data_IF_399839004833
#
_entry.id   IF_399839004833
#
_cell.length_a   1.000
_cell.length_b   1.000
_cell.length_c   1.000
_cell.angle_alpha   90.00
_cell.angle_beta   90.00
_cell.angle_gamma   90.00
#
_symmetry.space_group_name_H-M   'P 1'
#
loop_
_entity.id
_entity.type
_entity.pdbx_description
1 polymer ?
#
# COMPACT_ATOMS: atom_id res chain seq x y z
N UNK A 1 38.13 -9.53 9.07
CA UNK A 1 37.28 -9.24 10.15
C UNK A 1 36.49 -8.35 9.91
N UNK A 2 34.92 -8.54 9.33
CA UNK A 2 34.16 -7.37 8.56
C UNK A 2 33.51 -6.98 9.09
N UNK A 3 33.01 -6.30 10.06
CA UNK A 3 32.34 -5.76 10.94
C UNK A 3 31.02 -5.23 10.30
N UNK A 4 29.64 -6.38 9.91
CA UNK A 4 28.45 -6.01 9.63
C UNK A 4 27.47 -5.35 10.50
N UNK A 5 27.45 -3.78 9.89
CA UNK A 5 26.60 -2.66 10.18
C UNK A 5 25.11 -3.00 9.82
N UNK A 6 24.45 -3.76 10.54
CA UNK A 6 23.13 -4.10 10.69
C UNK A 6 22.22 -2.82 11.07
N UNK A 7 22.41 -1.47 10.16
CA UNK A 7 20.98 -0.84 10.15
C UNK A 7 19.99 -0.92 9.72
N UNK A 8 18.89 -1.76 10.35
CA UNK A 8 17.75 -1.73 10.33
C UNK A 8 16.92 -0.22 10.39
N UNK A 9 16.78 0.18 9.10
CA UNK A 9 16.46 1.56 8.75
C UNK A 9 14.86 1.17 9.13
N UNK A 10 14.21 1.86 10.40
CA UNK A 10 13.05 1.93 10.29
C UNK A 10 11.83 2.36 9.46
N UNK A 11 11.17 1.59 9.19
CA UNK A 11 9.87 2.07 8.52
C UNK A 11 9.37 2.98 9.64
N UNK A 12 9.43 4.35 9.02
CA UNK A 12 8.46 5.58 10.39
C UNK A 12 7.57 5.32 10.34
N UNK A 13 6.83 4.02 10.78
CA UNK A 13 5.53 3.97 11.45
C UNK A 13 5.89 3.57 12.90
N UNK A 14 7.16 3.89 13.59
CA UNK A 14 7.66 4.03 14.78
C UNK A 14 8.60 5.04 15.22
N UNK A 15 8.54 6.14 14.83
CA UNK A 15 9.28 7.24 15.06
C UNK A 15 9.42 7.94 16.23
N UNK A 16 8.66 6.65 17.57
CA UNK A 16 9.04 7.42 18.66
C UNK A 16 9.70 6.60 19.79
N UNK A 17 10.23 5.18 19.11
CA UNK A 17 10.82 4.12 20.29
C UNK A 17 12.18 4.13 19.82
N UNK A 18 13.07 3.87 18.15
CA UNK A 18 14.17 3.59 18.27
C UNK A 18 15.26 4.54 18.23
N UNK A 19 14.80 5.71 18.33
CA UNK A 19 16.39 6.48 18.35
C UNK A 19 16.22 7.03 19.96
N UNK A 20 14.78 6.74 20.59
CA UNK A 20 14.75 7.45 22.06
C UNK A 20 15.99 6.42 22.74
N UNK A 21 15.69 4.95 22.58
CA UNK A 21 16.56 3.85 23.03
C UNK A 21 18.35 3.98 22.95
N UNK A 22 18.56 4.57 21.93
CA UNK A 22 20.18 4.52 21.05
C UNK A 22 20.98 5.78 21.68
N UNK A 23 19.73 6.85 21.80
CA UNK A 23 20.70 8.33 21.73
C UNK A 23 19.16 9.14 22.75
N UNK A 24 19.77 8.78 24.19
CA UNK A 24 18.99 9.54 25.49
C UNK A 24 18.91 11.10 24.98
N UNK A 25 20.40 11.66 24.70
CA UNK A 25 19.92 13.16 24.62
C UNK A 25 19.63 13.82 23.14
N UNK A 26 19.02 14.70 23.91
CA UNK A 26 18.11 15.24 22.85
C UNK A 26 18.51 16.06 21.58
N UNK A 27 20.00 17.05 22.00
CA UNK A 27 20.50 17.55 20.62
C UNK A 27 21.25 16.56 19.69
N UNK A 28 21.72 15.14 20.36
CA UNK A 28 22.29 14.27 19.78
C UNK A 28 21.25 13.45 18.70
N UNK A 29 20.08 13.63 19.41
CA UNK A 29 19.07 12.75 18.66
C UNK A 29 18.91 14.08 17.35
N UNK A 30 18.91 15.16 17.33
CA UNK A 30 17.89 16.26 16.86
C UNK A 30 19.34 16.20 15.57
N UNK A 31 20.32 16.30 16.11
CA UNK A 31 21.62 16.34 15.01
C UNK A 31 21.55 15.17 14.09
N UNK A 32 21.67 13.79 14.69
CA UNK A 32 21.64 12.30 13.71
C UNK A 32 20.52 12.32 12.87
N UNK A 33 19.30 12.90 13.41
CA UNK A 33 18.11 13.14 12.59
C UNK A 33 18.26 13.97 11.19
N UNK A 34 18.35 15.75 11.68
CA UNK A 34 18.60 16.40 10.74
C UNK A 34 19.81 16.41 10.12
N UNK A 35 20.85 15.92 10.08
CA UNK A 35 22.03 15.73 9.28
C UNK A 35 22.18 14.34 8.20
N UNK A 36 21.61 13.33 9.26
CA UNK A 36 22.11 12.43 8.06
C UNK A 36 20.23 11.34 8.02
N UNK A 37 19.34 11.61 8.61
CA UNK A 37 17.97 10.65 8.40
C UNK A 37 17.14 11.58 7.35
N UNK A 38 17.20 12.70 7.81
CA UNK A 38 15.76 13.72 6.69
C UNK A 38 16.59 13.58 5.65
N UNK A 39 17.57 13.63 4.92
CA UNK A 39 17.48 13.57 3.69
C UNK A 39 17.59 12.36 3.31
N UNK A 40 17.48 11.28 4.17
CA UNK A 40 17.11 9.79 3.08
C UNK A 40 15.23 9.89 3.05
N UNK A 41 14.20 10.33 4.07
CA UNK A 41 13.05 10.68 4.11
C UNK A 41 12.48 10.85 2.64
N UNK A 42 11.84 10.12 2.22
CA UNK A 42 11.08 10.44 1.13
C UNK A 42 9.41 10.83 1.28
N UNK A 43 9.77 12.49 2.04
CA UNK A 43 8.30 13.33 2.63
C UNK A 43 7.29 12.88 1.31
N UNK A 44 7.87 13.06 0.08
CA UNK A 44 7.12 13.20 -1.14
C UNK A 44 6.18 11.88 -1.45
N UNK A 45 6.28 10.78 -0.57
CA UNK A 45 5.49 9.61 -0.78
C UNK A 45 4.62 9.47 0.59
N UNK A 46 4.94 10.14 1.33
CA UNK A 46 3.58 9.99 3.10
C UNK A 46 2.63 10.56 2.32
N UNK A 47 1.66 9.78 3.03
CA UNK A 47 0.29 10.71 3.33
C UNK A 47 0.13 11.70 4.17
N UNK A 48 -0.74 12.86 3.70
CA UNK A 48 -0.67 13.85 4.54
C UNK A 48 -0.73 13.67 6.58
N UNK A 49 -1.74 12.82 6.65
CA UNK A 49 -1.84 12.17 7.95
C UNK A 49 -0.24 12.29 8.40
N UNK A 50 0.49 11.65 7.69
CA UNK A 50 2.45 11.42 8.26
C UNK A 50 2.78 12.98 8.37
N UNK A 51 2.57 13.83 6.80
CA UNK A 51 3.36 14.89 7.04
C UNK A 51 2.97 15.54 7.95
N UNK A 52 1.97 15.81 8.78
CA UNK A 52 0.85 16.12 9.92
C UNK A 52 1.88 15.81 10.78
N UNK A 53 2.36 14.67 11.01
CA UNK A 53 3.33 14.27 12.23
C UNK A 53 4.65 14.87 12.48
N UNK A 54 4.99 14.49 10.97
CA UNK A 54 6.62 15.23 10.91
C UNK A 54 6.29 16.79 11.68
N UNK A 55 5.31 17.71 11.08
CA UNK A 55 5.14 19.06 11.93
C UNK A 55 5.27 19.17 13.35
N UNK A 56 4.34 18.10 14.15
CA UNK A 56 4.30 18.24 15.29
C UNK A 56 5.56 17.44 16.12
N UNK A 57 6.87 16.98 15.20
CA UNK A 57 7.58 16.27 16.10
C UNK A 57 8.44 16.88 16.74
N UNK A 58 9.31 17.00 17.71
CA UNK A 58 10.05 17.58 18.74
C UNK A 58 11.72 17.53 18.56
N UNK A 59 11.46 16.30 17.93
CA UNK A 59 13.53 15.73 17.46
C UNK A 59 13.33 16.05 16.22
N UNK A 60 12.87 16.76 15.50
CA UNK A 60 13.06 17.89 14.56
C UNK A 60 12.68 19.00 14.50
N UNK A 61 13.76 19.86 13.95
CA UNK A 61 13.72 21.39 13.69
C UNK A 61 12.71 21.54 13.47
N UNK A 62 11.72 22.77 13.44
CA UNK A 62 10.67 23.15 13.13
C UNK A 62 10.69 23.90 11.81
N UNK A 63 11.90 24.65 11.51
CA UNK A 63 12.24 25.31 10.04
C UNK A 63 12.12 24.08 9.13
N UNK A 64 13.13 23.06 9.79
CA UNK A 64 13.41 21.87 8.71
C UNK A 64 12.50 20.92 8.28
N UNK A 65 11.35 20.81 9.51
CA UNK A 65 10.09 19.90 8.83
C UNK A 65 9.41 20.52 8.18
N UNK A 66 9.73 21.98 8.54
CA UNK A 66 8.33 22.89 7.68
C UNK A 66 8.50 22.58 6.25
N UNK A 67 10.05 23.05 6.00
CA UNK A 67 10.86 22.83 4.32
C UNK A 67 10.72 21.08 3.90
N UNK A 68 10.55 20.55 4.53
CA UNK A 68 10.62 18.96 4.12
C UNK A 68 9.43 18.76 3.79
N UNK A 69 8.12 19.30 4.55
CA UNK A 69 7.35 19.03 3.98
C UNK A 69 6.82 19.96 2.91
N UNK A 70 6.83 21.17 3.02
CA UNK A 70 6.57 22.21 1.71
C UNK A 70 7.33 21.80 0.43
N UNK A 71 8.50 21.28 0.37
CA UNK A 71 8.91 20.81 -0.44
C UNK A 71 7.96 19.28 -1.71
N UNK A 72 7.60 18.54 0.06
CA UNK A 72 6.85 17.33 -0.39
C UNK A 72 5.48 17.60 -0.97
N UNK A 73 4.73 18.23 -0.62
CA UNK A 73 3.06 19.20 -1.08
C UNK A 73 3.33 19.85 -2.13
N UNK A 74 4.43 20.48 -2.53
CA UNK A 74 4.52 21.32 -4.18
C UNK A 74 4.94 19.60 -4.71
N UNK A 75 6.00 18.80 -4.44
CA UNK A 75 6.28 17.64 -5.11
C UNK A 75 4.76 17.09 -5.50
N UNK A 76 3.87 17.05 -4.82
CA UNK A 76 2.57 16.09 -4.93
C UNK A 76 1.41 17.07 -5.65
N UNK A 77 2.00 18.13 -5.58
CA UNK A 77 0.79 19.12 -6.85
C UNK A 77 1.42 19.44 -7.73
N UNK A 78 2.26 19.06 -8.44
CA UNK A 78 3.61 19.51 -9.58
C UNK A 78 2.79 18.44 -10.85
N UNK A 79 2.67 18.85 -11.86
CA UNK A 79 2.29 17.90 -12.79
C UNK A 79 2.92 16.76 -13.19
N UNK A 80 2.31 15.35 -13.49
CA UNK A 80 2.73 14.03 -13.43
C UNK A 80 4.43 14.20 -14.43
N UNK A 81 4.79 15.20 -15.57
CA UNK A 81 5.65 14.89 -16.33
C UNK A 81 6.65 15.71 -15.32
N UNK A 82 6.72 16.76 -14.71
CA UNK A 82 7.71 17.49 -13.99
C UNK A 82 8.06 16.39 -12.54
N UNK A 83 6.72 15.61 -11.74
CA UNK A 83 7.28 14.62 -11.04
C UNK A 83 7.91 13.18 -11.59
N UNK A 84 7.63 13.38 -13.07
CA UNK A 84 9.01 12.34 -13.39
C UNK A 84 10.53 12.97 -13.27
N UNK A 85 10.34 14.20 -13.88
CA UNK A 85 11.97 14.77 -14.38
C UNK A 85 12.60 15.05 -13.40
N UNK A 86 11.62 15.36 -11.61
CA UNK A 86 12.14 15.51 -10.51
C UNK A 86 12.68 14.25 -9.62
N UNK A 87 11.68 13.21 -10.32
CA UNK A 87 12.58 11.34 -9.75
C UNK A 87 13.23 11.13 -11.00
N UNK A 88 13.44 11.28 -12.30
CA UNK A 88 14.54 10.51 -12.97
C UNK A 88 16.04 11.95 -12.78
N UNK A 89 15.92 12.74 -12.14
CA UNK A 89 17.68 13.70 -11.70
C UNK A 89 17.98 13.21 -11.12
N UNK A 90 19.43 12.42 -11.07
CA UNK A 90 20.19 11.96 -10.41
C UNK A 90 21.14 13.00 -8.55
N UNK A 91 20.24 14.09 -8.66
CA UNK A 91 21.01 14.72 -7.27
C UNK A 91 19.75 14.83 -6.60
N UNK A 92 18.04 14.64 -7.08
CA UNK A 92 17.06 14.66 -6.17
C UNK A 92 16.49 13.63 -6.46
N UNK A 93 16.76 12.55 -7.51
CA UNK A 93 16.43 11.08 -7.26
C UNK A 93 15.99 10.50 -5.71
N UNK A 94 16.95 10.88 -4.67
CA UNK A 94 17.24 10.01 -3.33
C UNK A 94 15.84 10.21 -2.61
N UNK A 95 15.53 11.81 -2.62
CA UNK A 95 14.07 12.64 -2.28
C UNK A 95 12.60 11.92 -3.13
N UNK A 96 12.93 11.99 -4.36
CA UNK A 96 11.38 11.45 -5.30
C UNK A 96 11.05 10.38 -5.67
N UNK A 97 12.17 9.89 -6.09
CA UNK A 97 12.60 8.11 -7.20
C UNK A 97 11.44 7.30 -5.81
N UNK A 98 10.29 6.82 -6.45
CA UNK A 98 9.39 5.56 -6.03
C UNK A 98 10.70 4.34 -5.63
N UNK A 99 10.58 4.01 -4.59
CA UNK A 99 11.60 2.38 -4.26
C UNK A 99 10.95 1.54 -4.45
N UNK A 100 11.35 0.29 -4.94
CA UNK A 100 10.71 -0.84 -4.75
C UNK A 100 10.07 -1.34 -3.19
N UNK A 101 8.93 -0.44 -3.00
CA UNK A 101 8.34 -1.34 -1.94
C UNK A 101 7.83 -2.86 -1.69
N UNK A 102 8.09 -2.98 -0.69
CA UNK A 102 7.47 -4.04 -0.25
C UNK A 102 5.92 -4.31 -0.02
N UNK A 103 5.59 -3.42 -0.71
CA UNK A 103 4.05 -2.93 -0.01
C UNK A 103 3.77 -1.99 -1.41
N UNK A 104 2.96 -2.88 -2.65
CA UNK A 104 2.38 -2.22 -4.00
C UNK A 104 1.63 -0.70 -3.17
N UNK A 105 1.76 0.23 -4.03
CA UNK A 105 0.66 1.19 -4.22
C UNK A 105 -0.83 0.83 -4.73
N UNK A 106 -1.25 1.87 -4.43
CA UNK A 106 -2.84 1.59 -4.47
C UNK A 106 -3.32 2.87 -5.15
N UNK A 107 -4.17 3.06 -6.06
CA UNK A 107 -4.77 4.34 -6.22
C UNK A 107 -6.09 3.58 -5.62
N UNK A 108 -6.69 5.16 -4.44
CA UNK A 108 -7.84 4.92 -3.84
C UNK A 108 -8.41 6.06 -4.09
N UNK A 109 -10.01 6.37 -4.08
CA UNK A 109 -10.95 7.10 -4.09
C UNK A 109 -11.87 7.20 -2.82
N UNK A 110 -12.39 7.68 -2.01
CA UNK A 110 -12.84 8.22 -0.99
C UNK A 110 -13.90 8.74 -0.99
N UNK A 111 -15.26 8.29 -0.42
CA UNK A 111 -16.45 8.85 -0.80
C UNK A 111 -17.37 8.84 0.92
N UNK A 112 -17.62 10.03 1.15
CA UNK A 112 -18.15 10.15 2.17
C UNK A 112 -19.37 10.31 2.64
N UNK A 113 -19.82 10.11 1.30
CA UNK A 113 -21.51 10.54 1.64
C UNK A 113 -22.26 8.87 0.64
N UNK A 114 -23.26 8.23 0.11
CA UNK A 114 -24.28 8.37 1.66
C UNK A 114 -23.80 7.30 2.66
N UNK A 115 -22.56 6.87 2.63
CA UNK A 115 -22.12 6.15 4.20
C UNK A 115 -20.46 6.13 3.41
N UNK A 116 -19.23 6.23 4.55
CA UNK A 116 -17.96 6.15 4.08
C UNK A 116 -18.20 4.67 3.26
N UNK A 117 -17.26 5.19 1.76
CA UNK A 117 -16.70 4.14 0.54
C UNK A 117 -15.35 4.35 0.47
N UNK A 118 -14.97 3.43 0.45
CA UNK A 118 -13.35 3.74 -0.86
C UNK A 118 -13.72 2.49 -1.78
N UNK A 119 -13.41 3.11 -2.60
CA UNK A 119 -12.97 2.36 -4.34
C UNK A 119 -10.97 2.56 -4.20
N UNK A 120 -10.20 1.05 -4.12
CA UNK A 120 -9.04 1.00 -4.33
C UNK A 120 -8.56 0.07 -5.70
N UNK A 121 -7.67 0.45 -6.35
CA UNK A 121 -7.72 -0.27 -7.30
C UNK A 121 -6.00 -0.63 -7.56
N UNK A 122 -5.74 -1.93 -7.80
CA UNK A 122 -4.97 -2.65 -7.44
C UNK A 122 -3.97 -3.19 -9.35
N UNK A 123 -3.03 -2.89 -9.55
CA UNK A 123 -2.68 -3.22 -11.14
C UNK A 123 -1.38 -4.25 -10.38
N UNK A 124 -1.37 -5.27 -11.16
CA UNK A 124 -0.29 -6.31 -11.02
C UNK A 124 0.22 -6.43 -12.62
N UNK A 125 1.29 -6.28 -13.28
CA UNK A 125 1.89 -7.06 -14.26
C UNK A 125 1.70 -8.42 -14.30
N UNK A 126 1.71 -9.09 -15.36
CA UNK A 126 1.66 -10.95 -15.78
C UNK A 126 3.23 -11.44 -15.38
N UNK A 127 4.11 -10.68 -15.11
CA UNK A 127 5.19 -10.99 -14.66
C UNK A 127 5.24 -11.01 -13.03
N UNK A 128 4.53 -10.01 -12.78
CA UNK A 128 4.44 -9.80 -10.72
C UNK A 128 3.11 -11.12 -10.35
N UNK A 129 2.42 -11.55 -11.84
CA UNK A 129 0.86 -12.18 -11.02
C UNK A 129 2.30 -13.70 -11.41
N UNK A 130 2.99 -14.18 -12.41
CA UNK A 130 3.37 -15.26 -12.35
C UNK A 130 4.40 -15.97 -10.95
N UNK A 131 5.49 -14.54 -10.46
CA UNK A 131 6.03 -14.74 -9.23
C UNK A 131 4.84 -15.09 -8.21
N UNK A 132 3.74 -14.89 -8.03
CA UNK A 132 3.06 -15.86 -7.02
C UNK A 132 2.80 -16.76 -7.28
N UNK A 133 3.33 -18.15 -7.77
CA UNK A 133 3.34 -19.24 -8.09
C UNK A 133 4.19 -20.07 -7.60
N UNK A 134 3.91 -21.20 -6.60
CA UNK A 134 3.03 -21.66 -6.08
C UNK A 134 1.90 -21.38 -4.97
N UNK A 135 2.97 -20.70 -4.17
CA UNK A 135 1.97 -19.93 -2.97
C UNK A 135 2.62 -18.26 -2.73
N UNK A 136 3.08 -17.73 -3.38
CA UNK A 136 3.97 -16.09 -3.07
C UNK A 136 2.55 -15.57 -2.88
N UNK A 137 2.90 -14.19 -2.53
CA UNK A 137 1.60 -13.11 -2.05
C UNK A 137 2.39 -11.85 -2.55
N UNK A 138 1.21 -11.27 -3.04
CA UNK A 138 1.62 -9.42 -3.19
C UNK A 138 0.78 -8.71 -2.16
N UNK A 139 1.07 -7.90 -1.27
CA UNK A 139 0.73 -6.57 -0.59
C UNK A 139 0.63 -6.18 -0.61
N UNK A 140 -0.82 -4.84 -0.80
CA UNK A 140 -0.47 -3.73 -1.21
C UNK A 140 -0.42 -3.19 -0.02
N UNK A 141 -0.07 -1.69 -0.30
CA UNK A 141 0.01 -0.64 1.29
C UNK A 141 -1.37 -0.54 1.99
N UNK A 142 -1.34 -0.06 2.86
CA UNK A 142 -2.64 -0.05 3.55
C UNK A 142 -2.98 1.06 3.08
N UNK A 143 -4.47 1.36 3.02
CA UNK A 143 -5.36 2.58 2.55
C UNK A 143 -6.23 2.91 4.27
N UNK A 144 -7.48 3.50 4.27
CA UNK A 144 -7.83 3.75 5.43
C UNK A 144 -9.28 4.47 4.88
N UNK A 145 -10.22 4.01 5.64
CA UNK A 145 -11.34 3.84 5.27
C UNK A 145 -12.23 4.36 7.25
N UNK A 146 -12.97 5.11 7.29
CA UNK A 146 -13.41 5.68 8.67
C UNK A 146 -12.79 5.55 9.24
N UNK A 147 -11.31 5.81 9.16
CA UNK A 147 -9.79 5.93 10.41
C UNK A 147 -9.60 4.28 10.28
N UNK A 148 -10.20 3.53 9.45
CA UNK A 148 -9.57 2.43 9.88
C UNK A 148 -8.45 1.56 8.59
N UNK A 149 -7.73 1.10 8.92
CA UNK A 149 -6.80 0.55 8.11
C UNK A 149 -6.94 -0.45 7.64
N UNK A 150 -6.98 -0.82 6.34
CA UNK A 150 -6.89 -2.05 5.27
C UNK A 150 -6.20 -2.41 4.36
N UNK A 151 -5.76 -3.22 3.60
CA UNK A 151 -4.97 -3.54 2.71
C UNK A 151 -5.37 -4.86 1.85
N UNK A 152 -4.89 -4.96 0.78
CA UNK A 152 -5.47 -5.97 -0.28
C UNK A 152 -3.79 -7.22 -0.27
N UNK A 153 -4.52 -8.19 -0.71
CA UNK A 153 -3.40 -9.30 -0.58
C UNK A 153 -3.85 -10.28 -2.17
N UNK A 154 -2.88 -10.36 -3.13
CA UNK A 154 -3.30 -10.72 -4.15
C UNK A 154 -2.33 -12.38 -3.94
N UNK A 155 -2.76 -14.04 -3.69
CA UNK A 155 -2.32 -14.97 -3.68
C UNK A 155 -2.42 -15.93 -4.69
N UNK A 156 -1.26 -16.86 -4.81
CA UNK A 156 -1.60 -17.93 -5.40
C UNK A 156 -1.81 -19.34 -4.39
N UNK A 157 -3.35 -19.63 -4.43
CA UNK A 157 -3.70 -20.61 -3.82
C UNK A 157 -3.85 -22.13 -4.24
N UNK A 158 -4.02 -22.98 -3.26
CA UNK A 158 -4.24 -24.43 -3.77
C UNK A 158 -6.38 -24.18 -3.30
N UNK A 159 -6.54 -24.57 -4.21
CA UNK A 159 -8.16 -25.02 -3.94
C UNK A 159 -8.17 -26.07 -2.73
N UNK A 160 -9.07 -26.11 -1.95
CA UNK A 160 -9.47 -26.88 -1.01
C UNK A 160 -10.26 -27.79 -1.03
N UNK A 161 -10.65 -28.19 -2.73
CA UNK A 161 -12.21 -29.29 -3.30
C UNK A 161 -10.69 -29.65 -4.87
N UNK A 162 -10.60 -28.93 -5.36
CA UNK A 162 -9.43 -29.64 -5.92
C UNK A 162 -7.73 -29.38 -5.80
N UNK A 163 -7.22 -30.09 -6.45
CA UNK A 163 -5.94 -29.54 -5.78
C UNK A 163 -5.08 -28.73 -7.24
N UNK A 164 -5.60 -28.18 -7.67
CA UNK A 164 -5.64 -27.37 -8.52
C UNK A 164 -4.47 -25.81 -7.67
N UNK A 165 -4.07 -25.24 -8.08
CA UNK A 165 -3.84 -23.93 -7.91
C UNK A 165 -4.71 -22.65 -8.55
N UNK A 166 -4.87 -21.77 -7.61
CA UNK A 166 -5.60 -20.66 -8.47
C UNK A 166 -5.68 -19.03 -7.64
N UNK A 167 -6.04 -18.47 -8.22
CA UNK A 167 -5.58 -16.95 -8.04
C UNK A 167 -6.54 -16.15 -6.64
N UNK A 168 -5.99 -15.66 -5.77
CA UNK A 168 -6.86 -15.32 -4.60
C UNK A 168 -6.88 -14.25 -4.60
N UNK A 169 -7.79 -13.51 -3.93
CA UNK A 169 -7.52 -11.82 -3.98
C UNK A 169 -8.47 -11.64 -2.26
N UNK A 170 -7.77 -10.98 -1.26
CA UNK A 170 -7.89 -10.65 0.36
C UNK A 170 -8.22 -9.29 0.76
N UNK A 171 -9.06 -9.00 1.59
CA UNK A 171 -9.10 -7.48 2.39
C UNK A 171 -8.47 -8.11 3.55
N UNK A 172 -7.72 -7.59 4.04
CA UNK A 172 -6.80 -7.47 5.44
C UNK A 172 -7.36 -6.17 6.35
N UNK A 173 -7.57 -6.38 7.54
CA UNK A 173 -7.69 -4.90 8.56
C UNK A 173 -6.28 -4.97 9.48
N UNK A 174 -5.54 -4.00 9.28
CA UNK A 174 -4.18 -3.75 10.21
C UNK A 174 -4.67 -3.63 11.69
N UNK A 175 -4.21 -4.07 12.54
CA UNK A 175 -4.35 -4.15 14.01
C UNK A 175 -4.37 -2.87 14.36
N UNK A 176 -5.50 -2.18 14.53
CA UNK A 176 -5.73 -0.68 15.38
C UNK A 176 -6.60 -0.56 16.03
N UNK A 177 -6.75 -1.54 17.10
CA UNK A 177 -7.68 -0.39 18.41
C UNK A 177 -9.06 -1.97 18.65
N UNK A 178 -9.89 -2.41 19.43
CA UNK A 178 -10.43 -2.83 19.79
C UNK A 178 -12.04 -2.43 18.96
N UNK A 179 -12.44 -1.76 18.36
CA UNK A 179 -12.91 -1.54 17.49
C UNK A 179 -13.36 -2.36 16.44
N UNK A 180 -14.85 -3.20 16.19
CA UNK A 180 -15.34 -3.83 15.43
C UNK A 180 -15.94 -3.13 14.15
N UNK A 181 -15.81 -3.25 12.71
CA UNK A 181 -16.09 -2.88 11.77
C UNK A 181 -16.44 -3.64 10.71
N UNK A 182 -17.98 -3.55 10.48
CA UNK A 182 -18.47 -4.52 9.51
C UNK A 182 -18.48 -3.61 8.18
N UNK A 183 -17.95 -4.63 7.14
CA UNK A 183 -17.48 -4.03 5.63
C UNK A 183 -18.44 -4.55 4.84
N UNK A 184 -19.02 -4.36 4.00
CA UNK A 184 -19.55 -4.74 3.02
C UNK A 184 -18.41 -4.50 1.84
N UNK A 185 -18.07 -5.54 0.83
CA UNK A 185 -16.70 -4.99 -0.25
C UNK A 185 -17.63 -5.97 -0.84
N UNK A 186 -16.90 -5.64 -2.49
CA UNK A 186 -17.12 -6.16 -3.87
C UNK A 186 -15.45 -6.26 -4.43
N UNK A 187 -15.22 -7.58 -5.06
CA UNK A 187 -13.65 -7.49 -6.11
C UNK A 187 -14.44 -7.82 -6.86
N UNK A 188 -13.93 -6.52 -8.20
CA UNK A 188 -14.20 -7.05 -9.39
C UNK A 188 -12.59 -6.54 -10.31
N UNK A 189 -12.56 -7.26 -11.34
CA UNK A 189 -11.50 -7.21 -12.41
C UNK A 189 -12.20 -6.89 -13.81
N UNK A 190 -11.17 -5.54 -14.16
CA UNK A 190 -11.19 -5.34 -15.94
C UNK A 190 -11.13 -6.83 -16.90
N UNK A 191 -12.24 -7.39 -17.63
CA UNK A 191 -11.71 -8.17 -18.32
C UNK A 191 -12.04 -7.74 -19.84
N UNK A 192 -11.71 -8.66 -21.14
CA UNK A 192 -11.65 -8.73 -22.70
C UNK A 192 -12.99 -9.27 -23.01
N UNK A 193 -13.17 -8.22 -23.88
CA UNK A 193 -13.21 -7.62 -24.65
C UNK A 193 -13.95 -6.43 -23.79
N UNK A 194 -14.86 -6.26 -23.23
CA UNK A 194 -15.31 -4.65 -22.95
C UNK A 194 -14.40 -3.97 -22.25
N UNK A 195 -13.39 -4.37 -21.56
CA UNK A 195 -12.27 -3.20 -20.83
C UNK A 195 -12.61 -2.97 -20.16
N UNK A 196 -14.51 -3.34 -19.20
CA UNK A 196 -14.78 -3.18 -18.20
C UNK A 196 -14.52 -3.79 -17.06
N UNK A 197 -14.59 -3.28 -15.80
CA UNK A 197 -14.56 -4.13 -14.43
C UNK A 197 -15.86 -4.96 -14.58
N UNK A 198 -15.74 -5.87 -14.49
CA UNK A 198 -16.79 -6.91 -14.00
C UNK A 198 -16.57 -7.66 -12.38
N UNK A 199 -17.59 -7.57 -11.59
CA UNK A 199 -17.77 -7.97 -10.29
C UNK A 199 -17.36 -9.79 -10.18
N UNK A 200 -16.48 -9.69 -9.23
CA UNK A 200 -16.29 -11.22 -9.11
C UNK A 200 -16.47 -11.96 -7.93
N UNK A 201 -16.72 -11.15 -6.58
CA UNK A 201 -16.75 -11.41 -5.51
C UNK A 201 -17.32 -10.07 -4.99
N UNK A 202 -19.05 -10.59 -3.87
CA UNK A 202 -19.03 -10.07 -3.06
C UNK A 202 -19.34 -10.42 -1.41
N UNK A 203 -18.93 -9.69 -0.80
CA UNK A 203 -19.42 -10.26 0.86
C UNK A 203 -19.49 -8.97 2.05
N UNK A 204 -19.93 -9.60 2.70
CA UNK A 204 -20.02 -8.66 4.15
C UNK A 204 -19.36 -9.26 5.15
N UNK A 205 -18.67 -8.62 6.17
CA UNK A 205 -17.75 -9.42 6.86
C UNK A 205 -17.33 -8.05 8.25
N UNK A 206 -17.98 -8.32 9.51
CA UNK A 206 -17.22 -7.83 10.57
C UNK A 206 -15.85 -7.98 11.20
N UNK A 207 -14.65 -7.46 10.85
CA UNK A 207 -13.25 -6.88 11.12
C UNK A 207 -13.06 -6.42 12.82
N UNK A 208 -12.40 -7.56 13.32
CA UNK A 208 -12.07 -7.81 14.66
C UNK A 208 -10.74 -7.47 14.76
N UNK A 209 -9.62 -6.53 14.04
CA UNK A 209 -8.39 -6.53 13.72
C UNK A 209 -7.55 -8.25 13.45
N UNK A 210 -6.27 -8.21 12.65
CA UNK A 210 -5.68 -9.12 12.40
C UNK A 210 -6.39 -10.33 11.65
N UNK A 211 -7.19 -10.16 10.77
CA UNK A 211 -7.90 -11.17 10.12
C UNK A 211 -8.20 -10.23 8.78
N UNK A 212 -7.95 -11.42 7.59
CA UNK A 212 -8.62 -11.23 6.25
C UNK A 212 -9.11 -11.91 5.72
N UNK A 213 -10.06 -11.26 5.30
CA UNK A 213 -11.51 -11.84 4.13
C UNK A 213 -11.57 -11.73 2.88
N UNK A 214 -11.81 -12.92 2.36
CA UNK A 214 -11.89 -12.91 0.25
C UNK A 214 -11.92 -13.78 -0.07
N UNK A 215 -11.49 -14.31 -1.51
CA UNK A 215 -12.43 -15.07 -1.92
C UNK A 215 -11.06 -15.72 -2.92
N UNK A 216 -10.79 -16.96 -2.72
CA UNK A 216 -9.67 -18.02 -3.21
C UNK A 216 -9.15 -18.51 -4.39
N UNK A 217 -10.67 -18.26 -5.30
CA UNK A 217 -10.30 -18.55 -6.67
C UNK A 217 -11.24 -17.33 -7.38
N UNK A 218 -10.87 -16.35 -6.92
CA UNK A 218 -11.50 -14.77 -7.81
C UNK A 218 -12.12 -15.24 -9.02
N UNK A 219 -11.29 -15.99 -9.73
CA UNK A 219 -11.87 -16.05 -11.25
C UNK A 219 -12.48 -17.30 -11.98
N UNK A 220 -12.60 -17.85 -10.65
CA UNK A 220 -13.33 -19.41 -11.02
C UNK A 220 -12.69 -20.39 -11.78
N UNK A 221 -11.35 -20.30 -12.03
CA UNK A 221 -10.19 -21.22 -12.94
C UNK A 221 -9.18 -21.26 -12.59
N UNK A 222 -8.67 -22.09 -12.87
CA UNK A 222 -7.07 -22.98 -12.62
C UNK A 222 -6.57 -21.85 -13.11
N UNK A 223 -4.73 -22.22 -12.14
CA UNK A 223 -3.59 -20.93 -12.47
C UNK A 223 -3.12 -20.98 -13.88
N UNK A 224 -3.27 -21.97 -14.30
CA UNK A 224 -3.23 -22.12 -16.07
C UNK A 224 -3.37 -21.53 -16.87
N UNK A 225 -4.81 -21.77 -17.16
CA UNK A 225 -5.85 -21.30 -17.53
C UNK A 225 -5.73 -19.67 -17.08
N UNK A 226 -5.77 -19.22 -15.92
CA UNK A 226 -5.72 -17.75 -15.78
C UNK A 226 -4.53 -17.05 -16.33
N UNK A 227 -2.95 -18.01 -16.26
CA UNK A 227 -1.67 -17.16 -16.84
C UNK A 227 -1.82 -17.83 -18.40
N UNK A 228 -2.50 -17.90 -18.76
CA UNK A 228 -2.56 -17.81 -20.41
C UNK A 228 -2.36 -16.50 -21.11
N UNK A 229 -1.49 -17.25 -22.68
CA UNK A 229 -1.35 -15.61 -23.03
C UNK A 229 -2.92 -14.64 -23.47
N UNK A 230 -3.52 -16.07 -23.82
CA UNK A 230 -5.40 -15.51 -24.30
C UNK A 230 -6.23 -15.00 -23.54
N UNK A 231 -5.58 -15.26 -21.97
CA UNK A 231 -6.44 -15.00 -20.72
C UNK A 231 -7.16 -13.75 -20.84
N UNK A 232 -8.51 -13.45 -20.64
CA UNK A 232 -9.39 -12.26 -21.05
C UNK A 232 -8.86 -11.42 -19.80
N UNK A 233 -7.95 -11.99 -18.69
CA UNK A 233 -8.25 -10.78 -17.52
C UNK A 233 -6.75 -9.63 -17.69
N UNK A 234 -5.93 -10.22 -18.57
CA UNK A 234 -4.78 -9.48 -19.12
C UNK A 234 -4.49 -8.55 -19.68
N UNK A 235 -4.69 -7.66 -19.77
CA UNK A 235 -5.46 -6.23 -20.51
C UNK A 235 -3.83 -5.61 -20.82
N UNK A 236 -3.08 -5.86 -22.11
CA UNK A 236 -2.02 -5.40 -21.96
C UNK A 236 -1.07 -5.58 -21.17
N UNK A 237 -0.46 -6.99 -20.95
CA UNK A 237 0.18 -7.72 -19.91
C UNK A 237 0.11 -7.08 -18.19
N UNK A 238 -1.08 -6.32 -18.15
CA UNK A 238 -1.96 -6.04 -16.97
C UNK A 238 -3.36 -6.44 -16.35
N UNK A 239 -3.14 -7.20 -15.26
CA UNK A 239 -4.18 -7.25 -14.27
C UNK A 239 -4.99 -6.28 -13.41
N UNK A 240 -6.07 -5.80 -14.12
CA UNK A 240 -6.60 -4.56 -13.29
C UNK A 240 -7.50 -4.76 -12.14
N UNK A 241 -7.69 -4.92 -10.93
CA UNK A 241 -8.52 -5.41 -9.79
C UNK A 241 -8.70 -4.41 -8.97
N UNK A 242 -9.95 -4.06 -8.77
CA UNK A 242 -10.77 -3.29 -7.63
C UNK A 242 -11.63 -3.95 -6.72
N UNK A 243 -11.14 -3.14 -5.53
CA UNK A 243 -11.98 -3.28 -4.36
C UNK A 243 -12.87 -2.20 -4.08
N UNK A 244 -13.90 -2.55 -3.88
CA UNK A 244 -15.07 -1.46 -3.38
C UNK A 244 -15.71 -1.70 -1.77
N UNK A 245 -15.73 -1.01 -1.12
CA UNK A 245 -15.32 -0.73 0.51
C UNK A 245 -16.46 -0.17 1.17
N UNK A 246 -17.47 -0.32 1.58
CA UNK A 246 -18.69 0.08 2.10
C UNK A 246 -19.04 0.23 3.56
N UNK A 247 -18.91 0.87 4.67
CA UNK A 247 -19.21 1.05 5.84
C UNK A 247 -21.06 1.34 5.86
N UNK A 248 -21.52 0.60 5.80
CA UNK A 248 -23.07 0.68 6.10
C UNK A 248 -23.15 0.80 7.65
N UNK A 249 -23.73 2.26 8.26
CA UNK A 249 -23.57 2.06 9.66
C UNK A 249 -25.16 1.43 10.02
N UNK A 250 -25.62 0.85 10.84
CA UNK A 250 -26.60 -0.06 11.26
C UNK A 250 -27.93 1.09 11.20
#
# INVERSE_FOLDING_TARGET
MTFKWHLKIPSMTSCSDGPRAQYPKSEERREILSSRLLPLVRFSHMTCRKLRKVLTCTDIDHEQATKCVTEALLYKADAPHRQRALAADTTTCRKFAERAYKYRPLKVVEFDRPYPQCIAYLDLKRDECSRLFPSGRIYSQAFHLAGQGFFLSAHCNVEQQSTFYCFGLFLGMQEKGSMSVTVDYEFAARTRPSGEFVSKYKGNYTFTGGKAVGYRNLFAIPWQTFMADDSLFFIDGMLHLRAELTIKQP
#
